data_IF_431144509314
#
_entry.id   IF_431144509314
#
_cell.length_a   1.000
_cell.length_b   1.000
_cell.length_c   1.000
_cell.angle_alpha   90.00
_cell.angle_beta   90.00
_cell.angle_gamma   90.00
#
_symmetry.space_group_name_H-M   'P 1'
#
loop_
_entity.id
_entity.type
_entity.pdbx_description
1 polymer ?
#
# COMPACT_ATOMS: atom_id res chain seq x y z
N UNK A 1 24.13 -1.61 -28.62
CA UNK A 1 25.01 -1.33 -27.21
C UNK A 1 25.05 -0.77 -26.14
N UNK A 2 24.75 -1.67 -25.08
CA UNK A 2 24.36 -0.72 -24.10
C UNK A 2 25.62 -0.51 -23.43
N UNK A 3 25.90 1.06 -23.08
CA UNK A 3 26.86 1.49 -22.59
C UNK A 3 26.74 1.26 -21.04
N UNK A 4 27.81 0.77 -20.13
CA UNK A 4 27.97 0.46 -19.10
C UNK A 4 27.87 1.71 -17.93
N UNK A 5 26.63 2.00 -17.65
CA UNK A 5 26.69 3.12 -16.12
C UNK A 5 28.21 3.03 -15.51
N UNK A 6 29.36 3.89 -15.33
CA UNK A 6 29.76 3.99 -14.53
C UNK A 6 29.70 4.55 -13.59
N UNK A 7 29.46 4.48 -12.26
CA UNK A 7 29.64 4.53 -10.98
C UNK A 7 30.84 5.25 -10.81
N UNK A 8 30.87 6.54 -10.95
CA UNK A 8 31.91 7.25 -10.33
C UNK A 8 32.06 7.76 -8.86
N UNK A 9 33.03 7.30 -7.96
CA UNK A 9 32.44 7.39 -6.71
C UNK A 9 32.91 8.94 -6.97
N UNK A 10 31.95 9.55 -6.33
CA UNK A 10 32.80 11.13 -6.53
C UNK A 10 33.48 11.27 -5.24
N UNK A 11 34.72 11.86 -5.89
CA UNK A 11 35.51 12.89 -5.10
C UNK A 11 34.92 14.23 -4.28
N UNK A 12 36.06 14.50 -3.17
CA UNK A 12 35.13 15.08 -1.72
C UNK A 12 34.47 16.10 -2.08
N UNK A 13 34.12 16.75 -2.95
CA UNK A 13 33.24 17.92 -3.20
C UNK A 13 31.20 17.33 -3.13
N UNK A 14 31.00 16.52 -2.57
CA UNK A 14 29.72 16.06 -2.51
C UNK A 14 29.75 16.09 -0.48
N UNK A 15 29.27 16.97 -0.14
CA UNK A 15 28.85 17.62 1.22
C UNK A 15 27.56 17.12 1.12
N UNK A 16 27.02 16.07 1.29
CA UNK A 16 25.32 16.50 1.59
C UNK A 16 24.50 15.53 0.68
N UNK A 17 24.48 15.05 0.15
CA UNK A 17 23.53 14.06 -0.21
C UNK A 17 23.67 12.70 0.09
N UNK A 18 22.39 12.29 0.78
CA UNK A 18 22.37 11.17 1.51
C UNK A 18 22.15 10.12 0.38
N UNK A 19 22.78 8.57 1.36
CA UNK A 19 21.58 7.66 0.31
C UNK A 19 19.88 7.76 -0.43
N UNK A 20 19.54 8.29 1.04
CA UNK A 20 18.09 8.11 1.15
C UNK A 20 17.51 9.24 0.26
N UNK A 21 18.47 10.23 0.06
CA UNK A 21 18.02 11.57 -0.80
C UNK A 21 17.87 10.94 -2.63
N UNK A 22 18.97 10.14 -2.53
CA UNK A 22 19.26 9.39 -4.02
C UNK A 22 17.82 8.77 -4.18
N UNK A 23 17.80 7.58 -3.47
CA UNK A 23 16.47 6.71 -3.31
C UNK A 23 15.06 7.83 -3.36
N UNK A 24 14.60 8.80 -3.04
CA UNK A 24 13.57 9.37 -3.04
C UNK A 24 13.27 10.61 -3.87
N UNK A 25 14.39 10.31 -4.73
CA UNK A 25 14.78 11.64 -6.13
C UNK A 25 13.64 10.63 -7.02
N UNK A 26 13.43 9.46 -7.29
CA UNK A 26 12.84 9.31 -8.45
C UNK A 26 11.15 9.28 -8.16
N UNK A 27 10.84 9.42 -7.02
CA UNK A 27 9.73 9.98 -5.97
C UNK A 27 9.01 11.51 -6.65
N UNK A 28 10.31 12.19 -6.78
CA UNK A 28 9.70 13.80 -6.60
C UNK A 28 10.06 14.11 -7.61
N UNK A 29 10.09 12.77 -8.72
CA UNK A 29 9.91 13.98 -10.16
C UNK A 29 8.81 14.00 -10.62
N UNK A 30 8.63 15.46 -11.61
CA UNK A 30 7.45 15.41 -11.75
C UNK A 30 6.33 14.76 -12.85
N UNK A 31 7.01 14.00 -13.03
CA UNK A 31 6.08 12.38 -13.76
C UNK A 31 5.89 11.78 -12.50
N UNK A 32 6.40 11.11 -11.79
CA UNK A 32 5.71 10.33 -10.63
C UNK A 32 4.48 11.80 -9.64
N UNK A 33 4.71 12.78 -9.56
CA UNK A 33 4.18 13.39 -9.23
C UNK A 33 2.79 13.80 -10.27
N UNK A 34 2.48 13.88 -11.58
CA UNK A 34 1.43 13.78 -12.35
C UNK A 34 1.02 12.68 -12.66
N UNK A 35 1.54 11.58 -12.50
CA UNK A 35 1.00 10.24 -12.30
C UNK A 35 0.04 9.66 -11.18
N UNK A 36 0.65 10.25 -9.91
CA UNK A 36 0.08 10.01 -8.75
C UNK A 36 -1.54 10.59 -8.66
N UNK A 37 -0.99 12.20 -9.03
CA UNK A 37 -2.43 13.28 -9.05
C UNK A 37 -3.54 12.72 -9.62
N UNK A 38 -3.21 11.68 -10.85
CA UNK A 38 -4.29 11.58 -12.16
C UNK A 38 -5.02 10.02 -11.58
N UNK A 39 -4.69 9.71 -10.20
CA UNK A 39 -5.57 8.72 -9.69
C UNK A 39 -6.69 9.20 -8.71
N UNK A 40 -7.79 8.30 -8.65
CA UNK A 40 -9.02 9.00 -7.97
C UNK A 40 -8.62 8.30 -6.40
N UNK A 41 -8.79 9.33 -5.24
CA UNK A 41 -8.38 8.76 -3.88
C UNK A 41 -9.06 8.02 -3.57
N UNK A 42 -10.24 8.02 -4.05
CA UNK A 42 -11.55 7.28 -3.25
C UNK A 42 -11.54 6.04 -3.76
N UNK A 43 -11.19 5.60 -4.61
CA UNK A 43 -10.30 4.37 -5.44
C UNK A 43 -9.20 3.31 -5.19
N UNK A 44 -9.37 2.09 -4.40
CA UNK A 44 -8.01 1.54 -4.50
C UNK A 44 -7.27 0.92 -5.41
N UNK A 45 -5.94 1.01 -4.97
CA UNK A 45 -4.93 0.49 -6.55
C UNK A 45 -5.47 -0.53 -7.58
N UNK A 46 -5.99 -1.36 -6.70
CA UNK A 46 -6.59 -2.84 -7.47
C UNK A 46 -7.69 -3.84 -6.39
N UNK A 47 -7.93 -4.30 -6.49
CA UNK A 47 -9.29 -4.92 -6.34
C UNK A 47 -8.93 -6.66 -7.60
N UNK A 48 -8.98 -7.94 -7.05
CA UNK A 48 -8.88 -8.89 -7.34
C UNK A 48 -9.03 -10.17 -6.51
N UNK A 49 -9.38 -11.52 -7.36
CA UNK A 49 -9.61 -12.08 -6.50
C UNK A 49 -8.53 -13.52 -6.81
N UNK A 50 -7.99 -14.34 -5.84
CA UNK A 50 -6.70 -14.85 -6.14
C UNK A 50 -7.79 -16.35 -5.02
N UNK A 51 -7.70 -17.54 -6.17
CA UNK A 51 -7.20 -18.89 -4.93
C UNK A 51 -6.73 -19.12 -4.20
N UNK A 52 -6.68 -19.20 -2.95
CA UNK A 52 -5.85 -19.68 -1.47
C UNK A 52 -6.18 -20.97 -0.98
N UNK A 53 -6.09 -21.29 0.07
CA UNK A 53 -6.00 -22.41 0.64
C UNK A 53 -6.22 -21.91 2.27
N UNK A 54 -6.73 -22.19 3.34
CA UNK A 54 -7.50 -21.98 4.61
C UNK A 54 -5.74 -22.38 4.87
N UNK A 55 -6.37 -22.45 6.76
CA UNK A 55 -5.09 -22.47 7.63
C UNK A 55 -5.07 -24.14 7.96
N UNK A 56 -6.81 -24.90 7.55
CA UNK A 56 -6.83 -26.42 7.65
C UNK A 56 -6.52 -26.94 6.02
N UNK A 57 -5.86 -26.75 4.91
CA UNK A 57 -5.48 -27.13 3.93
C UNK A 57 -6.74 -26.98 3.12
N UNK A 58 -8.22 -26.13 3.50
CA UNK A 58 -9.39 -26.53 2.46
C UNK A 58 -9.40 -25.19 1.51
N UNK A 59 -9.03 -25.59 0.03
CA UNK A 59 -9.31 -24.77 -1.08
C UNK A 59 -10.48 -23.88 -0.30
N UNK A 60 -10.05 -22.51 -1.13
CA UNK A 60 -11.06 -21.63 -1.24
C UNK A 60 -10.54 -20.20 -1.98
N UNK A 61 -11.30 -19.14 -1.74
CA UNK A 61 -11.17 -18.27 -2.38
C UNK A 61 -10.76 -16.83 -1.71
N UNK A 62 -9.81 -15.85 -2.09
CA UNK A 62 -9.53 -14.27 -0.92
C UNK A 62 -9.98 -13.21 -2.63
N UNK A 63 -10.65 -12.38 -1.67
CA UNK A 63 -10.15 -11.18 -2.28
C UNK A 63 -9.26 -10.23 -1.69
N UNK A 64 -8.45 -9.86 -2.72
CA UNK A 64 -7.23 -9.00 -2.70
C UNK A 64 -7.30 -7.16 -2.88
N UNK A 65 -7.44 -6.86 -1.58
CA UNK A 65 -7.59 -5.27 -1.68
C UNK A 65 -6.48 -4.84 -1.62
N UNK A 66 -5.71 -3.70 -2.21
CA UNK A 66 -4.53 -3.27 -2.20
C UNK A 66 -4.75 -1.51 -2.17
N UNK A 67 -4.98 -0.87 -0.90
CA UNK A 67 -5.44 0.34 -0.45
C UNK A 67 -4.56 1.79 -1.38
N UNK A 68 -4.38 2.58 -1.80
CA UNK A 68 -4.13 3.82 -1.76
C UNK A 68 -4.23 4.68 -0.77
N UNK A 69 -2.96 4.95 -0.02
CA UNK A 69 -2.68 5.58 1.11
C UNK A 69 -1.48 6.45 1.31
N UNK A 70 -1.08 7.47 2.03
CA UNK A 70 -0.48 8.21 2.34
C UNK A 70 0.87 7.63 2.41
N UNK A 71 1.34 6.29 2.44
CA UNK A 71 2.27 5.86 2.01
C UNK A 71 3.28 5.26 3.92
N UNK A 72 4.31 4.86 3.66
CA UNK A 72 5.00 3.99 4.56
C UNK A 72 5.54 5.11 5.36
N UNK A 73 5.54 5.50 6.95
CA UNK A 73 6.12 6.56 7.79
C UNK A 73 7.19 6.31 7.50
N UNK A 74 8.20 5.15 7.39
CA UNK A 74 9.85 4.29 7.82
C UNK A 74 10.21 5.08 6.04
N UNK A 75 9.24 4.80 4.78
CA UNK A 75 9.35 5.04 3.95
C UNK A 75 10.13 6.67 3.62
N UNK A 76 9.04 7.78 4.60
CA UNK A 76 9.12 8.82 4.48
C UNK A 76 10.30 9.30 5.82
N UNK A 77 10.55 8.86 6.56
CA UNK A 77 11.87 8.78 7.38
C UNK A 77 12.98 8.86 7.17
N UNK A 78 13.39 7.43 6.82
CA UNK A 78 14.49 6.44 6.85
C UNK A 78 15.09 6.11 4.63
N UNK A 79 13.62 5.59 4.06
CA UNK A 79 13.58 4.98 3.04
C UNK A 79 13.91 3.42 3.12
N UNK A 80 13.51 2.73 2.05
CA UNK A 80 13.87 1.51 1.48
C UNK A 80 14.45 1.30 0.48
N UNK A 81 15.41 0.65 -0.01
CA UNK A 81 15.85 0.72 -1.10
C UNK A 81 15.40 -0.39 -1.94
N UNK A 82 14.46 -1.04 -1.68
CA UNK A 82 13.70 -2.03 -2.94
C UNK A 82 12.04 -1.87 -2.99
N UNK A 83 11.97 -1.10 -2.08
CA UNK A 83 9.91 -0.37 -2.16
C UNK A 83 9.80 0.16 -3.10
N UNK A 84 8.83 -0.73 -3.94
CA UNK A 84 8.22 -0.06 -5.30
C UNK A 84 6.24 0.43 -5.16
N UNK A 85 6.46 0.05 -3.83
CA UNK A 85 5.04 0.19 -3.27
C UNK A 85 4.96 2.15 -3.54
N UNK A 86 5.63 2.64 -3.01
CA UNK A 86 5.40 4.00 -2.38
C UNK A 86 5.39 5.06 -4.07
N UNK A 87 5.41 4.29 -5.26
CA UNK A 87 5.17 5.20 -6.18
C UNK A 87 3.58 4.91 -6.45
N UNK A 88 2.37 4.05 -5.73
CA UNK A 88 1.08 3.98 -5.76
C UNK A 88 0.45 4.79 -4.53
N UNK A 89 1.74 5.49 -3.68
CA UNK A 89 0.61 6.37 -2.51
C UNK A 89 0.57 7.30 -2.65
N UNK A 90 -0.31 8.78 -2.39
CA UNK A 90 -0.47 9.75 -2.57
C UNK A 90 -0.87 10.35 -1.29
N UNK A 91 -0.01 11.37 -0.83
CA UNK A 91 0.03 12.04 0.52
C UNK A 91 -1.14 13.39 0.83
N UNK A 92 -2.48 13.12 -0.36
CA UNK A 92 -3.19 13.69 0.44
C UNK A 92 -4.56 13.19 0.48
N UNK A 93 -4.28 11.77 0.28
CA UNK A 93 -5.35 10.42 0.58
C UNK A 93 -6.36 10.90 2.15
N UNK A 94 -7.35 11.06 2.20
CA UNK A 94 -7.78 10.54 3.45
C UNK A 94 -8.55 9.90 3.99
N UNK A 95 -9.23 10.05 5.23
CA UNK A 95 -9.59 8.78 6.42
C UNK A 95 -11.25 8.40 4.98
N UNK A 96 -12.15 9.42 4.63
CA UNK A 96 -13.23 9.45 3.47
C UNK A 96 -12.68 8.82 2.38
N UNK A 97 -11.53 9.00 2.08
CA UNK A 97 -11.19 8.25 0.58
C UNK A 97 -11.10 7.19 0.90
N UNK A 98 -10.36 6.61 2.24
CA UNK A 98 -9.87 5.04 2.72
C UNK A 98 -11.42 4.53 2.52
N UNK A 99 -12.29 5.23 3.21
CA UNK A 99 -13.39 4.79 3.54
C UNK A 99 -14.66 3.93 2.24
N UNK A 100 -14.10 5.15 1.40
CA UNK A 100 -14.43 4.92 -0.53
C UNK A 100 -14.09 3.76 -1.13
N UNK A 101 -12.59 3.83 -0.71
CA UNK A 101 -12.29 2.25 -1.59
C UNK A 101 -12.45 1.19 -1.36
N UNK A 102 -12.27 1.49 0.70
CA UNK A 102 -13.13 0.38 1.23
C UNK A 102 -14.59 -0.07 0.46
N UNK A 103 -15.86 0.58 0.35
CA UNK A 103 -16.90 0.49 0.10
C UNK A 103 -16.61 -0.07 -1.56
N UNK A 104 -15.75 0.66 -2.41
CA UNK A 104 -16.00 0.11 -3.66
C UNK A 104 -15.57 -1.19 -3.75
N UNK A 105 -14.25 -2.17 -3.02
CA UNK A 105 -14.01 -3.14 -2.71
C UNK A 105 -15.32 -4.32 -2.86
N UNK A 106 -16.07 -3.74 -1.64
CA UNK A 106 -17.27 -4.49 -0.90
C UNK A 106 -18.25 -4.52 -2.19
N UNK A 107 -18.51 -3.15 -3.23
CA UNK A 107 -19.63 -3.03 -4.09
C UNK A 107 -18.88 -4.18 -5.10
N UNK A 108 -17.67 -3.72 -5.70
CA UNK A 108 -17.52 -4.54 -6.60
C UNK A 108 -17.37 -6.42 -6.15
N UNK A 109 -17.29 -7.06 -4.85
CA UNK A 109 -17.39 -8.23 -4.98
C UNK A 109 -18.60 -8.43 -4.26
N UNK A 110 -19.86 -8.08 -3.97
CA UNK A 110 -21.00 -8.16 -3.69
C UNK A 110 -20.40 -7.92 -1.95
N UNK A 111 -19.64 -7.32 -1.27
CA UNK A 111 -19.70 -7.92 0.00
C UNK A 111 -18.93 -8.78 0.42
N UNK A 112 -18.22 -9.22 -0.76
CA UNK A 112 -17.21 -10.66 -0.77
C UNK A 112 -17.92 -12.05 -0.06
N UNK A 113 -19.33 -12.18 -0.66
CA UNK A 113 -20.46 -12.88 -0.78
C UNK A 113 -19.70 -14.36 -0.92
N UNK A 114 -18.94 -14.68 -2.21
CA UNK A 114 -18.55 -16.16 -2.51
C UNK A 114 -16.93 -16.22 -2.06
N UNK A 115 -16.46 -15.45 -1.31
CA UNK A 115 -14.91 -15.74 -0.68
C UNK A 115 -14.76 -15.54 0.93
N UNK A 116 -13.69 -16.35 1.37
CA UNK A 116 -13.82 -16.94 2.34
C UNK A 116 -13.05 -15.65 3.22
N UNK A 117 -12.02 -15.15 2.35
CA UNK A 117 -10.57 -14.50 3.78
C UNK A 117 -11.15 -12.99 1.85
N UNK A 118 -10.05 -12.37 3.06
CA UNK A 118 -10.56 -10.64 2.72
C UNK A 118 -9.35 -10.37 3.17
N UNK A 119 -7.88 -10.13 1.92
CA UNK A 119 -6.53 -9.68 2.28
C UNK A 119 -6.78 -7.66 2.17
N UNK A 120 -6.11 -7.48 3.27
CA UNK A 120 -6.11 -6.07 2.43
C UNK A 120 -5.08 -5.57 2.75
N UNK A 121 -4.42 -4.80 1.74
CA UNK A 121 -2.87 -4.57 1.60
C UNK A 121 -2.60 -2.98 1.20
N UNK A 122 -1.44 -1.71 1.57
CA UNK A 122 -1.52 -0.76 2.07
C UNK A 122 0.10 -0.58 1.34
N UNK A 123 0.29 0.72 1.15
CA UNK A 123 1.61 0.82 0.97
C UNK A 123 2.74 1.13 2.35
N UNK A 124 2.26 0.25 2.96
CA UNK A 124 3.04 0.20 4.54
C UNK A 124 2.22 -0.53 6.00
N UNK A 125 1.98 0.01 6.29
CA UNK A 125 0.89 -1.18 7.67
C UNK A 125 -0.28 -0.87 7.60
N UNK A 126 -1.19 -1.29 7.70
CA UNK A 126 -2.86 -1.85 7.77
C UNK A 126 -2.94 -1.05 9.47
N UNK A 127 -1.80 -1.62 10.64
CA UNK A 127 -2.28 -1.82 11.66
C UNK A 127 -0.94 -0.39 12.57
N UNK A 128 -0.97 0.45 11.49
CA UNK A 128 0.21 1.33 12.01
C UNK A 128 -0.27 2.79 12.46
N UNK A 129 -1.15 3.76 13.41
CA UNK A 129 -1.69 4.20 13.21
C UNK A 129 -1.49 5.98 12.91
N UNK A 130 -0.16 5.64 12.37
CA UNK A 130 0.74 6.89 11.65
C UNK A 130 0.33 7.05 10.28
N UNK A 131 -0.12 5.32 10.37
CA UNK A 131 -0.36 5.63 8.34
C UNK A 131 -1.72 5.37 7.98
N UNK A 132 -2.42 4.71 8.98
CA UNK A 132 -4.48 4.54 8.52
C UNK A 132 -4.78 4.91 10.11
N UNK A 133 -5.48 5.79 9.84
CA UNK A 133 -6.69 6.09 10.81
C UNK A 133 -7.54 4.60 11.66
N UNK A 134 -6.86 5.07 12.96
CA UNK A 134 -8.02 3.94 13.91
C UNK A 134 -8.82 3.61 13.59
N UNK A 135 -9.75 4.65 13.30
CA UNK A 135 -11.48 4.49 12.86
C UNK A 135 -11.93 3.73 11.61
N UNK A 136 -10.66 3.60 10.50
CA UNK A 136 -10.73 2.75 9.03
C UNK A 136 -10.48 1.36 9.70
N UNK A 137 -9.16 1.16 10.30
CA UNK A 137 -8.96 -0.26 10.96
C UNK A 137 -9.81 -0.84 12.04
N UNK A 138 -10.57 -0.52 12.24
CA UNK A 138 -11.57 -0.76 13.05
C UNK A 138 -13.17 -1.47 12.10
N UNK A 139 -12.83 -0.28 10.96
CA UNK A 139 -14.00 -0.43 9.99
C UNK A 139 -13.66 -1.92 9.25
N UNK A 140 -12.98 -2.00 9.27
CA UNK A 140 -12.24 -2.95 8.03
C UNK A 140 -12.45 -4.65 9.13
N UNK A 141 -11.79 -4.13 10.21
CA UNK A 141 -12.32 -5.66 11.26
C UNK A 141 -13.23 -5.92 11.39
N UNK A 142 -14.65 -4.70 11.94
CA UNK A 142 -15.72 -5.19 11.92
C UNK A 142 -16.51 -5.55 11.34
N UNK A 143 -16.04 -4.87 9.80
CA UNK A 143 -17.04 -5.52 8.55
C UNK A 143 -16.30 -7.09 8.36
N UNK A 144 -15.41 -7.44 8.61
CA UNK A 144 -15.14 -9.04 8.16
C UNK A 144 -15.55 -9.38 9.08
N UNK A 145 -15.62 -9.40 10.89
CA UNK A 145 -15.87 -9.98 11.43
C UNK A 145 -17.79 -10.40 11.22
N UNK A 146 -18.09 -9.20 11.06
CA UNK A 146 -19.64 -8.79 10.60
C UNK A 146 -20.35 -9.99 9.58
N UNK A 147 -19.28 -9.94 8.12
CA UNK A 147 -19.38 -11.00 7.13
C UNK A 147 -18.83 -12.38 7.20
N UNK A 148 -18.15 -12.83 8.58
CA UNK A 148 -17.53 -14.26 8.68
C UNK A 148 -16.20 -14.54 7.86
N UNK A 149 -15.43 -13.29 7.58
CA UNK A 149 -14.43 -14.00 6.47
C UNK A 149 -13.48 -13.37 7.15
N UNK A 150 -12.41 -14.17 7.03
CA UNK A 150 -11.20 -14.39 7.49
C UNK A 150 -10.38 -13.33 7.00
N UNK A 151 -9.82 -12.65 7.69
CA UNK A 151 -8.55 -11.62 7.32
C UNK A 151 -7.35 -10.97 7.42
N UNK A 152 -6.44 -11.01 6.68
CA UNK A 152 -5.20 -10.93 6.51
C UNK A 152 -4.85 -9.62 5.94
N UNK A 153 -3.65 -9.31 7.14
CA UNK A 153 -3.21 -7.73 6.56
C UNK A 153 -1.86 -8.06 6.62
N UNK A 154 -1.41 -7.14 5.81
CA UNK A 154 0.18 -6.71 5.99
C UNK A 154 0.92 -6.18 6.99
N UNK A 155 1.52 -6.83 7.92
CA UNK A 155 2.03 -5.26 8.70
C UNK A 155 2.99 -5.53 9.04
N UNK A 156 3.85 -4.30 9.75
CA UNK A 156 5.60 -4.78 10.21
C UNK A 156 5.22 -4.61 11.05
N UNK A 157 6.41 -4.95 12.22
CA UNK A 157 7.03 -5.15 13.34
C UNK A 157 7.01 -3.59 13.87
N UNK A 158 6.25 -3.48 14.83
CA UNK A 158 5.89 -2.30 15.36
C UNK A 158 7.09 -2.70 16.90
N UNK A 159 7.78 -1.44 16.86
CA UNK A 159 8.42 -1.51 18.44
C UNK A 159 7.96 -0.47 18.94
#
# INVERSE_FOLDING_TARGET
>A
MNKPVSLTLLGESNKGVRIHDLIKAPANTPWAKERQQSWDAGEPATVYYTPETTADGTPCSAVTVILRTKGCHWWWSSGCTFCGYFNDTRDDVTNEDLHSQWQFAKQKFNDFEDHQMVKVYTSGSLLEDREIPVEFQETVLADCQRLGKELIVESRCEQ
#
